data_IF_789729966210
#
_entry.id   IF_789729966210
#
_cell.length_a   1.000
_cell.length_b   1.000
_cell.length_c   1.000
_cell.angle_alpha   90.00
_cell.angle_beta   90.00
_cell.angle_gamma   90.00
#
_symmetry.space_group_name_H-M   'P 1'
#
loop_
_entity.id
_entity.type
_entity.pdbx_description
1 polymer ?
#
# COMPACT_ATOMS: atom_id res chain seq x y z
N UNK A 1 27.69 28.09 -0.52
CA UNK A 1 27.18 27.96 1.09
C UNK A 1 26.17 26.48 0.78
N UNK A 2 26.91 25.68 1.85
CA UNK A 2 25.52 24.31 1.84
C UNK A 2 24.55 24.24 2.62
N UNK A 3 23.69 23.43 2.21
CA UNK A 3 22.83 22.37 3.12
C UNK A 3 21.81 21.83 2.18
N UNK A 4 21.89 20.50 3.03
CA UNK A 4 20.84 19.44 2.79
C UNK A 4 19.98 19.00 1.97
N UNK A 5 19.40 17.71 1.31
CA UNK A 5 19.16 16.55 2.01
C UNK A 5 19.74 15.27 1.77
N UNK A 6 20.40 14.57 2.43
CA UNK A 6 20.30 13.24 2.10
C UNK A 6 18.76 12.34 2.07
N UNK A 7 18.44 12.39 0.62
CA UNK A 7 17.23 11.91 0.95
C UNK A 7 16.94 10.29 1.06
N UNK A 8 17.10 9.53 2.07
CA UNK A 8 17.14 8.16 2.64
C UNK A 8 17.17 7.45 1.85
N UNK A 9 18.52 6.64 0.91
CA UNK A 9 18.50 5.64 0.35
C UNK A 9 17.39 4.59 1.55
N UNK A 10 16.76 3.95 1.37
CA UNK A 10 15.98 3.03 1.11
C UNK A 10 16.14 2.10 0.08
N UNK A 11 16.90 0.76 0.43
CA UNK A 11 18.00 0.02 -0.19
C UNK A 11 17.04 0.28 -1.83
N UNK A 12 17.37 0.46 -2.71
CA UNK A 12 17.66 1.20 -4.08
C UNK A 12 16.56 0.53 -4.83
N UNK A 13 15.22 0.96 -4.53
CA UNK A 13 14.09 0.07 -5.39
C UNK A 13 13.00 -0.94 -4.50
N UNK A 14 13.06 -0.71 -3.17
CA UNK A 14 11.98 -1.87 -2.59
C UNK A 14 10.67 -0.79 -2.08
N UNK A 15 9.67 -1.07 -2.73
CA UNK A 15 8.14 -0.26 -2.50
C UNK A 15 8.30 -0.12 -0.75
N UNK A 16 7.78 1.06 -0.52
CA UNK A 16 7.35 1.87 1.14
C UNK A 16 6.44 1.46 1.25
N UNK A 17 6.12 1.01 2.88
CA UNK A 17 5.19 1.03 3.60
C UNK A 17 4.33 2.55 3.84
N UNK A 18 2.53 2.22 3.39
CA UNK A 18 2.08 3.74 3.02
C UNK A 18 1.79 4.15 4.26
N UNK A 19 1.84 3.18 5.91
CA UNK A 19 1.74 4.09 7.16
C UNK A 19 2.08 5.64 6.89
N UNK A 20 1.52 6.16 7.62
CA UNK A 20 2.05 7.91 8.10
C UNK A 20 3.63 7.88 8.65
N UNK A 21 4.57 8.38 8.08
CA UNK A 21 6.15 8.32 8.74
C UNK A 21 6.58 6.79 8.50
N UNK A 22 6.01 5.56 8.43
CA UNK A 22 6.73 4.82 7.85
C UNK A 22 7.55 4.36 6.93
N UNK A 23 8.80 4.49 7.03
CA UNK A 23 10.01 4.06 5.76
C UNK A 23 10.68 2.51 5.42
N UNK A 24 9.72 1.61 6.64
CA UNK A 24 9.91 0.25 6.22
C UNK A 24 9.59 -0.41 4.91
N UNK A 25 10.42 -1.42 4.53
CA UNK A 25 9.95 -1.79 2.93
C UNK A 25 8.17 -2.77 3.07
N UNK A 26 8.09 -2.47 2.35
CA UNK A 26 6.48 -3.04 2.18
C UNK A 26 6.76 -4.59 1.91
N UNK A 27 6.00 -5.53 2.42
CA UNK A 27 5.88 -7.17 2.23
C UNK A 27 4.58 -7.02 1.99
N UNK A 28 3.72 -6.65 2.07
CA UNK A 28 1.94 -6.98 1.80
C UNK A 28 1.50 -5.37 0.84
N UNK A 29 0.49 -6.13 0.48
CA UNK A 29 -0.36 -5.12 -0.48
C UNK A 29 -2.10 -5.08 0.21
N UNK A 30 -2.58 -4.55 0.70
CA UNK A 30 -3.58 -4.19 0.74
C UNK A 30 -4.83 -3.47 -0.22
N UNK A 31 -5.54 -4.20 -0.86
CA UNK A 31 -6.66 -3.64 -1.93
C UNK A 31 -7.85 -3.05 -0.87
N UNK A 32 -8.01 -1.98 -1.62
CA UNK A 32 -9.22 -1.18 -0.96
C UNK A 32 -10.15 -0.56 -1.87
N UNK A 33 -11.77 -0.33 -1.37
CA UNK A 33 -12.71 0.47 -2.21
C UNK A 33 -13.16 1.15 -1.37
N UNK A 34 -13.85 2.64 -1.42
CA UNK A 34 -14.14 3.17 -0.94
C UNK A 34 -15.59 3.15 -1.32
N UNK A 35 -17.37 2.81 -1.34
CA UNK A 35 -18.18 2.62 -2.35
C UNK A 35 -19.02 4.01 -2.42
N UNK A 36 -18.35 4.75 -1.67
CA UNK A 36 -19.10 6.56 -1.92
C UNK A 36 -18.10 7.51 -2.38
N UNK A 37 -16.95 7.11 -3.02
CA UNK A 37 -16.21 7.73 -3.79
C UNK A 37 -15.66 6.95 -5.11
N UNK A 38 -15.74 5.96 -5.47
CA UNK A 38 -15.27 4.49 -6.31
C UNK A 38 -16.42 3.90 -6.58
N UNK A 39 -16.39 3.43 -8.14
CA UNK A 39 -17.04 2.63 -8.75
C UNK A 39 -16.55 1.04 -7.92
N UNK A 40 -17.55 0.04 -7.94
CA UNK A 40 -16.72 -1.08 -7.58
C UNK A 40 -16.02 -1.91 -8.07
N UNK A 41 -15.83 -1.61 -9.08
CA UNK A 41 -14.96 -2.57 -10.27
C UNK A 41 -13.36 -1.49 -10.07
N UNK A 42 -13.26 -0.14 -9.17
CA UNK A 42 -12.41 0.29 -8.99
C UNK A 42 -11.68 -0.12 -8.05
N UNK A 43 -10.50 -0.50 -7.56
CA UNK A 43 -9.65 -0.75 -6.69
C UNK A 43 -8.74 -0.11 -6.21
N UNK A 44 -8.37 0.88 -4.94
CA UNK A 44 -6.88 1.12 -4.63
C UNK A 44 -5.87 0.57 -3.64
N UNK A 45 -4.66 0.28 -3.33
CA UNK A 45 -3.83 -0.28 -3.16
C UNK A 45 -3.02 0.45 -2.07
N UNK A 46 -2.90 0.07 -0.88
CA UNK A 46 -2.11 0.78 0.33
C UNK A 46 -0.84 -0.75 0.67
N UNK A 47 0.33 -0.48 0.53
CA UNK A 47 1.33 -1.27 0.91
C UNK A 47 1.52 -1.26 2.31
N UNK A 48 2.07 -2.12 2.86
CA UNK A 48 2.43 -2.30 4.47
C UNK A 48 3.77 -3.30 4.60
N UNK A 49 4.58 -2.49 5.28
CA UNK A 49 5.31 -3.20 6.08
C UNK A 49 4.42 -4.35 7.08
N UNK A 50 5.32 -5.63 7.86
CA UNK A 50 4.92 -6.54 8.75
C UNK A 50 4.45 -6.15 10.43
N UNK A 51 4.66 -5.00 10.60
CA UNK A 51 4.69 -4.36 11.73
C UNK A 51 2.92 -3.57 11.23
N UNK A 52 2.97 -2.52 10.17
CA UNK A 52 1.74 -2.19 10.17
C UNK A 52 0.65 -2.54 9.17
N UNK A 53 0.64 -3.82 8.52
CA UNK A 53 -0.22 -4.45 8.11
C UNK A 53 -1.68 -5.02 9.05
N UNK A 54 -1.48 -4.97 9.93
CA UNK A 54 -2.41 -5.20 10.86
C UNK A 54 -3.26 -3.66 11.16
N UNK A 55 -2.85 -2.89 11.50
CA UNK A 55 -3.13 -1.64 11.75
C UNK A 55 -3.85 -1.16 10.57
N UNK A 56 -3.78 -1.28 9.21
CA UNK A 56 -3.90 -0.83 7.99
C UNK A 56 -4.76 -1.62 7.28
N UNK A 57 -5.17 -2.83 7.42
CA UNK A 57 -5.83 -3.63 7.69
C UNK A 57 -7.56 -3.49 8.32
N UNK A 58 -7.06 -3.07 9.32
CA UNK A 58 -8.19 -2.91 10.88
C UNK A 58 -8.84 -2.22 10.41
N UNK A 59 -8.47 -0.81 9.92
CA UNK A 59 -8.14 0.71 9.72
C UNK A 59 -9.53 0.36 8.11
N UNK A 60 -9.21 -0.58 7.66
CA UNK A 60 -10.27 -0.67 6.44
C UNK A 60 -11.48 -1.40 6.27
N UNK A 61 -10.92 -2.25 7.32
CA UNK A 61 -12.12 -3.50 7.70
C UNK A 61 -13.18 -3.00 8.52
N UNK A 62 -12.85 -1.57 9.89
CA UNK A 62 -14.19 -1.42 10.45
C UNK A 62 -15.11 -0.40 9.32
N UNK A 63 -13.97 -0.18 8.42
CA UNK A 63 -14.76 1.12 7.28
C UNK A 63 -15.82 0.45 6.40
N UNK A 64 -15.88 -0.96 5.98
CA UNK A 64 -16.05 -1.98 4.98
C UNK A 64 -15.62 -1.53 3.50
N UNK A 65 -14.02 -0.89 3.71
CA UNK A 65 -13.52 -0.76 2.63
C UNK A 65 -12.19 -2.12 2.03
N UNK A 66 -11.69 -2.55 3.05
CA UNK A 66 -10.91 -3.87 2.97
C UNK A 66 -11.73 -4.62 1.76
N UNK A 67 -10.91 -5.01 0.63
CA UNK A 67 -10.96 -6.36 -0.21
C UNK A 67 -10.45 -7.29 0.30
N UNK A 68 -8.92 -7.10 -0.25
CA UNK A 68 -8.24 -8.53 -0.31
C UNK A 68 -6.23 -7.58 0.92
N UNK A 69 -5.81 -8.70 0.96
CA UNK A 69 -4.73 -8.47 1.53
C UNK A 69 -4.13 -9.44 1.27
N UNK A 70 -3.03 -9.82 0.78
CA UNK A 70 -1.87 -10.24 -0.08
C UNK A 70 -0.44 -9.88 -0.14
N UNK A 71 0.46 -11.06 -0.03
CA UNK A 71 1.71 -10.75 0.10
C UNK A 71 2.38 -10.06 -1.49
N UNK A 72 3.37 -9.11 -1.34
CA UNK A 72 3.55 -8.30 -2.19
C UNK A 72 4.24 -8.85 -3.28
N UNK A 73 4.83 -10.17 -2.90
CA UNK A 73 5.72 -11.43 -4.00
C UNK A 73 4.45 -12.01 -4.79
N UNK A 74 3.14 -11.63 -4.16
CA UNK A 74 2.11 -12.29 -5.02
C UNK A 74 1.32 -11.70 -5.75
N UNK A 75 1.60 -9.88 -5.59
CA UNK A 75 0.64 -8.91 -6.55
C UNK A 75 1.78 -8.58 -7.34
N UNK A 76 0.85 -8.43 -8.41
CA UNK A 76 1.06 -7.77 -10.00
C UNK A 76 0.72 -6.42 -9.52
N UNK A 77 1.55 -5.33 -9.97
CA UNK A 77 0.93 -3.72 -9.83
C UNK A 77 0.70 -3.81 -11.37
N UNK A 78 -0.76 -3.27 -12.01
CA UNK A 78 -1.06 -2.73 -13.26
C UNK A 78 -1.19 -1.61 -13.15
N UNK A 79 -0.35 -0.67 -13.65
CA UNK A 79 0.12 0.26 -14.25
C UNK A 79 -1.29 1.17 -14.97
N UNK A 80 -1.87 1.41 -14.15
CA UNK A 80 -3.30 1.66 -14.78
C UNK A 80 -4.65 2.08 -13.26
N UNK A 81 -5.53 2.60 -13.36
CA UNK A 81 -6.42 3.72 -12.55
C UNK A 81 -7.32 2.62 -11.81
N UNK A 82 -6.75 1.30 -11.79
CA UNK A 82 -7.45 0.12 -11.55
C UNK A 82 -7.05 -0.49 -10.42
N UNK A 83 -5.95 -0.31 -10.01
CA UNK A 83 -5.04 -0.99 -8.78
C UNK A 83 -4.71 -2.43 -9.17
N UNK A 84 -3.47 -3.05 -9.09
CA UNK A 84 -3.24 -4.37 -9.43
C UNK A 84 -3.88 -5.43 -8.52
N UNK A 85 -3.38 -6.27 -9.39
CA UNK A 85 -4.12 -7.95 -8.99
C UNK A 85 -3.71 -8.85 -8.25
N UNK A 86 -4.08 -9.82 -7.45
CA UNK A 86 -3.06 -10.87 -6.70
C UNK A 86 -3.02 -11.91 -8.17
N UNK A 87 -1.42 -12.36 -8.34
CA UNK A 87 -1.48 -13.18 -9.28
C UNK A 87 -1.98 -14.63 -8.82
#
# INVERSE_FOLDING_TARGET
>A
MILSETSAESPAGAPICSAKGCRAAAVWVLAWNNPKLHTPERRKTWLACEDHREHLSSFLDVRGFLKDVVALEDWESVDGPGGGRAV
#
